data_IF_446078043255
#
_entry.id   IF_446078043255
#
_cell.length_a   1.000
_cell.length_b   1.000
_cell.length_c   1.000
_cell.angle_alpha   90.00
_cell.angle_beta   90.00
_cell.angle_gamma   90.00
#
_symmetry.space_group_name_H-M   'P 1'
#
loop_
_entity.id
_entity.type
_entity.pdbx_description
1 polymer ?
#
# COMPACT_ATOMS: atom_id res chain seq x y z
N UNK A 1 21.80 0.15 15.40
CA UNK A 1 21.32 -0.67 15.55
C UNK A 1 19.55 -0.34 15.66
N UNK A 2 19.37 -0.11 17.21
CA UNK A 2 18.14 0.18 17.53
C UNK A 2 17.11 0.93 16.76
N UNK A 3 17.43 2.26 16.33
CA UNK A 3 16.88 3.03 15.25
C UNK A 3 16.22 2.48 13.65
N UNK A 4 17.29 1.73 13.29
CA UNK A 4 16.88 0.71 12.13
C UNK A 4 15.56 0.14 12.22
N UNK A 5 15.50 -0.79 13.28
CA UNK A 5 14.06 -1.77 13.90
C UNK A 5 13.45 -1.17 13.68
N UNK A 6 13.33 -0.10 14.74
CA UNK A 6 12.22 1.21 14.68
C UNK A 6 11.48 1.96 13.11
N UNK A 7 12.04 1.85 12.66
CA UNK A 7 12.28 2.89 11.27
C UNK A 7 11.18 1.50 10.08
N UNK A 8 12.44 0.41 10.22
CA UNK A 8 11.50 -0.69 9.80
C UNK A 8 10.27 -1.28 10.25
N UNK A 9 9.69 -1.24 11.61
CA UNK A 9 8.87 -2.00 11.91
C UNK A 9 7.67 -0.97 11.93
N UNK A 10 7.88 0.92 11.95
CA UNK A 10 7.04 1.63 11.64
C UNK A 10 6.66 1.75 10.25
N UNK A 11 7.52 1.39 8.96
CA UNK A 11 6.99 1.30 7.53
C UNK A 11 6.79 0.18 7.30
N UNK A 12 6.74 -1.43 7.98
CA UNK A 12 5.98 -2.16 7.91
C UNK A 12 4.25 -1.87 7.38
N UNK A 13 4.31 -1.44 9.06
CA UNK A 13 3.05 -0.94 10.08
C UNK A 13 2.07 -0.50 9.10
N UNK A 14 2.70 0.98 8.40
CA UNK A 14 2.43 2.05 7.82
C UNK A 14 1.91 1.46 6.55
N UNK A 15 2.39 0.66 5.78
CA UNK A 15 2.10 -0.24 4.23
C UNK A 15 1.04 -1.48 4.74
N UNK A 16 0.67 -2.40 5.67
CA UNK A 16 -0.32 -2.84 5.76
C UNK A 16 -1.53 -2.27 6.60
N UNK A 17 -1.29 -0.75 7.11
CA UNK A 17 -2.70 0.32 7.38
C UNK A 17 -2.98 0.65 5.90
N UNK A 18 -1.90 0.88 4.82
CA UNK A 18 -2.56 1.24 3.41
C UNK A 18 -3.17 0.09 3.07
N UNK A 19 -2.24 -0.67 3.04
CA UNK A 19 -3.48 -2.02 2.23
C UNK A 19 -4.83 -2.51 2.61
N UNK A 20 -5.07 -2.05 4.23
CA UNK A 20 -6.19 -2.38 4.85
C UNK A 20 -7.11 -1.05 4.17
N UNK A 21 -6.64 0.02 4.24
CA UNK A 21 -7.50 1.02 3.54
C UNK A 21 -8.20 0.67 1.93
N UNK A 22 -7.02 0.06 1.24
CA UNK A 22 -7.30 -0.05 -0.31
C UNK A 22 -7.93 -1.22 -0.23
N UNK A 23 -8.19 -2.27 0.79
CA UNK A 23 -9.10 -3.50 0.57
C UNK A 23 -10.62 -2.74 1.18
N UNK A 24 -10.65 -2.04 1.84
CA UNK A 24 -11.68 -1.22 2.96
C UNK A 24 -12.44 -0.40 1.24
N UNK A 25 -11.93 0.38 0.36
CA UNK A 25 -12.09 0.66 -0.57
C UNK A 25 -12.78 0.00 -1.61
N UNK A 26 -11.79 -0.93 -2.13
CA UNK A 26 -12.23 -2.11 -2.91
C UNK A 26 -13.95 -3.18 -2.58
N UNK A 27 -13.94 -3.02 -1.13
CA UNK A 27 -15.57 -3.89 -0.96
C UNK A 27 -16.36 -2.59 -1.06
N UNK A 28 -16.15 -1.37 -0.82
CA UNK A 28 -17.30 -0.31 -0.93
C UNK A 28 -17.04 -0.72 -2.94
N UNK A 29 -16.67 -0.56 -3.47
CA UNK A 29 -17.29 -1.10 -5.07
C UNK A 29 -17.71 -2.67 -5.38
N UNK A 30 -17.48 -3.43 -4.13
CA UNK A 30 -17.71 -4.81 -4.67
C UNK A 30 -17.42 -5.98 -3.93
N UNK A 31 -17.99 -6.97 -3.48
CA UNK A 31 -17.51 -7.87 -3.09
C UNK A 31 -16.37 -8.75 -3.24
N UNK A 32 -16.51 -8.83 -4.81
CA UNK A 32 -15.47 -9.82 -5.56
C UNK A 32 -13.79 -8.54 -5.54
N UNK A 33 -14.38 -7.57 -5.63
CA UNK A 33 -13.27 -6.02 -6.09
C UNK A 33 -12.65 -6.24 -4.43
N UNK A 34 -13.46 -6.46 -3.19
CA UNK A 34 -12.48 -6.85 -1.98
C UNK A 34 -11.89 -7.67 -1.93
N UNK A 35 -12.13 -9.06 -2.41
CA UNK A 35 -11.66 -10.43 -2.48
C UNK A 35 -10.36 -10.09 -2.79
N UNK A 36 -10.26 -9.79 -4.52
CA UNK A 36 -9.07 -9.73 -5.31
C UNK A 36 -7.82 -8.83 -4.64
N UNK A 37 -8.46 -8.11 -4.23
CA UNK A 37 -7.58 -6.94 -3.49
C UNK A 37 -6.60 -7.43 -2.06
N UNK A 38 -7.55 -8.33 -1.35
CA UNK A 38 -6.67 -8.83 -0.23
C UNK A 38 -5.79 -9.95 -0.47
N UNK A 39 -5.71 -10.72 -1.69
CA UNK A 39 -4.42 -12.01 -2.40
C UNK A 39 -3.75 -11.25 -3.59
N UNK A 40 -3.87 -9.61 -3.75
CA UNK A 40 -3.01 -9.31 -4.37
C UNK A 40 -2.52 -7.73 -4.16
N UNK A 41 -2.09 -7.46 -3.07
CA UNK A 41 -1.72 -6.73 -2.45
C UNK A 41 -1.32 -5.35 -2.95
N UNK A 42 0.24 -5.79 -3.92
CA UNK A 42 0.55 -4.33 -4.77
C UNK A 42 0.56 -4.27 -6.16
N UNK A 43 -0.55 -5.07 -6.87
CA UNK A 43 -1.36 -5.04 -7.92
C UNK A 43 -2.45 -3.85 -7.65
N UNK A 44 -3.28 -4.77 -6.48
CA UNK A 44 -4.57 -3.85 -6.16
C UNK A 44 -4.33 -2.63 -5.78
N UNK A 45 -3.37 -2.24 -5.23
CA UNK A 45 -2.88 -0.54 -4.97
C UNK A 45 -2.69 0.39 -6.03
N UNK A 46 -1.68 0.09 -6.77
CA UNK A 46 -1.45 0.42 -8.50
C UNK A 46 -3.44 0.83 -8.81
N UNK A 47 -3.78 0.13 -8.90
CA UNK A 47 -5.12 0.08 -9.10
C UNK A 47 -5.80 0.84 -9.13
N UNK A 48 -5.68 0.93 -7.26
CA UNK A 48 -6.77 1.80 -6.76
C UNK A 48 -6.16 3.22 -6.60
N UNK A 49 -5.11 3.45 -6.68
CA UNK A 49 -4.54 4.92 -6.52
C UNK A 49 -5.04 5.67 -7.74
N UNK A 50 -5.03 4.75 -9.47
CA UNK A 50 -5.56 5.59 -10.25
C UNK A 50 -7.30 5.50 -9.96
N UNK A 51 -7.76 4.67 -9.86
CA UNK A 51 -9.17 5.11 -9.77
C UNK A 51 -9.89 5.70 -8.80
N UNK A 52 -9.21 5.97 -7.58
CA UNK A 52 -9.51 6.92 -6.36
C UNK A 52 -9.11 8.29 -7.09
N UNK A 53 -8.19 8.57 -8.13
CA UNK A 53 -7.82 9.65 -8.50
C UNK A 53 -9.31 10.95 -8.95
N UNK A 54 -9.15 12.22 -8.13
CA UNK A 54 -9.89 12.64 -8.22
C UNK A 54 -11.64 12.92 -7.12
N UNK A 55 -11.33 10.88 -6.63
CA UNK A 55 -12.62 11.00 -5.36
C UNK A 55 -12.13 11.17 -3.89
N UNK A 56 -10.63 10.31 -4.13
CA UNK A 56 -10.02 10.52 -2.78
C UNK A 56 -8.90 10.83 -2.88
N UNK A 57 -8.36 12.00 -3.33
CA UNK A 57 -7.14 12.37 -3.61
C UNK A 57 -5.96 12.00 -2.42
N UNK A 58 -6.57 12.01 -1.05
CA UNK A 58 -5.78 11.76 0.10
C UNK A 58 -5.23 10.71 -0.15
N UNK A 59 -5.34 9.29 -0.21
CA UNK A 59 -5.40 8.06 -0.39
C UNK A 59 -4.58 8.00 -1.90
N UNK A 60 -4.85 8.37 -2.88
CA UNK A 60 -4.04 8.37 -4.40
C UNK A 60 -2.77 9.07 -4.20
N UNK A 61 -2.35 10.74 -3.20
CA UNK A 61 -1.19 10.84 -3.31
C UNK A 61 -0.29 10.56 -2.70
N UNK A 62 -0.98 9.78 -1.31
CA UNK A 62 -0.31 9.07 -0.01
C UNK A 62 0.09 7.60 -0.62
N UNK A 63 -0.33 7.11 -1.68
CA UNK A 63 0.13 5.91 -2.82
C UNK A 63 0.84 6.26 -3.54
N UNK A 64 1.08 7.16 -4.47
CA UNK A 64 2.08 7.69 -5.33
C UNK A 64 3.57 8.02 -4.57
N UNK A 65 3.45 8.32 -3.51
CA UNK A 65 4.70 8.70 -2.68
C UNK A 65 5.31 7.08 -1.84
N UNK A 66 4.34 6.69 -1.37
CA UNK A 66 4.61 5.58 -0.57
C UNK A 66 4.73 3.90 -1.34
N UNK A 67 4.49 4.42 -2.33
CA UNK A 67 4.69 3.05 -3.53
C UNK A 67 6.27 3.10 -3.84
N UNK A 68 6.44 3.91 -4.12
CA UNK A 68 8.25 3.83 -4.37
C UNK A 68 8.70 3.65 -3.50
N UNK A 69 8.66 4.11 -2.19
CA UNK A 69 9.49 4.17 -0.66
C UNK A 69 9.35 2.38 -0.68
N UNK A 70 8.74 1.66 -0.78
CA UNK A 70 8.47 0.52 -0.61
C UNK A 70 8.83 -0.30 -1.39
N UNK A 71 9.05 -0.09 -2.78
CA UNK A 71 9.83 -1.05 -3.70
C UNK A 71 11.08 -0.91 -3.49
N UNK A 72 11.99 0.27 -3.08
CA UNK A 72 13.23 0.86 -3.31
C UNK A 72 13.65 -0.09 -1.84
N UNK A 73 12.77 -0.31 -0.30
CA UNK A 73 13.36 -0.67 0.74
C UNK A 73 13.18 -2.60 0.50
N UNK A 74 12.32 -3.21 -0.22
CA UNK A 74 12.38 -4.62 -0.63
C UNK A 74 13.60 -4.79 -1.22
N UNK A 75 14.15 -3.97 -2.55
CA UNK A 75 14.66 -3.73 -3.23
C UNK A 75 16.38 -3.92 -2.59
N UNK A 76 16.65 -2.99 -1.28
CA UNK A 76 17.82 -3.03 -0.67
C UNK A 76 17.68 -4.51 0.25
N UNK A 77 16.26 -4.80 0.70
CA UNK A 77 16.46 -6.26 1.27
C UNK A 77 16.79 -7.62 0.57
N UNK A 78 16.51 -7.89 -0.56
CA UNK A 78 17.05 -8.59 -2.14
C UNK A 78 18.30 -9.20 -1.89
N UNK A 79 19.28 -8.20 -1.37
CA UNK A 79 20.80 -8.01 -1.92
C UNK A 79 21.84 -8.42 -0.37
N UNK A 80 21.55 -9.24 0.43
CA UNK A 80 22.14 -9.43 1.74
C UNK A 80 22.04 -11.30 1.44
#
# INVERSE_FOLDING_TARGET
>A
MRNLNLLAFLLQTALISYHVWTVIIAFSHGFWSGIITLFLPVLSEIYWIFKMFGENNLYAILGIISFPAAVFLSGLKGNN
#
